data_IF_294018678754
#
_entry.id   IF_294018678754
#
_cell.length_a   1.000
_cell.length_b   1.000
_cell.length_c   1.000
_cell.angle_alpha   90.00
_cell.angle_beta   90.00
_cell.angle_gamma   90.00
#
_symmetry.space_group_name_H-M   'P 1'
#
loop_
_entity.id
_entity.type
_entity.pdbx_description
1 polymer ?
#
# COMPACT_ATOMS: atom_id res chain seq x y z
N UNK A 1 1.09 21.63 46.62
CA UNK A 1 0.76 19.58 46.61
C UNK A 1 -0.83 19.76 46.58
N UNK A 2 -1.12 20.39 45.14
CA UNK A 2 -2.30 20.32 44.39
C UNK A 2 -2.73 19.15 43.18
N UNK A 3 -3.22 18.19 43.75
CA UNK A 3 -3.75 17.16 42.88
C UNK A 3 -4.88 17.56 42.03
N UNK A 4 -4.15 17.49 40.88
CA UNK A 4 -4.94 17.36 39.43
C UNK A 4 -6.10 16.19 38.89
N UNK A 5 -6.99 15.62 39.35
CA UNK A 5 -7.75 14.54 38.95
C UNK A 5 -7.99 14.68 37.74
N UNK A 6 -8.25 14.14 36.79
CA UNK A 6 -7.91 13.99 35.46
C UNK A 6 -9.11 13.17 35.14
N UNK A 7 -10.57 12.99 34.81
CA UNK A 7 -11.43 12.37 34.73
C UNK A 7 -11.58 12.70 32.89
N UNK A 8 -10.94 11.47 31.96
CA UNK A 8 -11.50 11.03 30.67
C UNK A 8 -13.41 11.08 31.03
N UNK A 9 -14.19 11.42 29.90
CA UNK A 9 -15.25 11.15 29.59
C UNK A 9 -15.38 10.16 28.78
N UNK A 10 -16.32 9.20 28.52
CA UNK A 10 -16.74 8.33 27.98
C UNK A 10 -17.00 8.64 26.76
N UNK A 11 -16.33 8.11 25.53
CA UNK A 11 -16.93 8.42 24.24
C UNK A 11 -18.11 7.48 23.79
N UNK A 12 -19.08 8.29 24.04
CA UNK A 12 -20.74 7.85 23.67
C UNK A 12 -20.37 7.32 22.20
N UNK A 13 -20.99 6.39 21.63
CA UNK A 13 -21.62 5.23 20.61
C UNK A 13 -22.61 5.72 20.31
N UNK A 14 -22.26 6.70 18.74
CA UNK A 14 -23.41 7.11 17.95
C UNK A 14 -23.48 6.46 16.68
N UNK A 15 -24.29 5.99 16.04
CA UNK A 15 -25.15 5.33 14.73
C UNK A 15 -24.39 6.08 13.67
N UNK A 16 -23.80 5.27 12.22
CA UNK A 16 -23.53 5.81 11.32
C UNK A 16 -24.53 6.25 10.44
N UNK A 17 -24.63 7.74 10.27
CA UNK A 17 -25.62 8.36 9.70
C UNK A 17 -24.80 9.48 8.81
N UNK A 18 -24.75 9.47 7.48
CA UNK A 18 -23.84 10.33 6.66
C UNK A 18 -24.12 11.56 6.36
N UNK A 19 -22.69 12.55 6.55
CA UNK A 19 -22.31 13.53 6.99
C UNK A 19 -22.43 13.96 5.54
N UNK A 20 -23.91 14.73 5.76
CA UNK A 20 -24.12 16.49 4.94
C UNK A 20 -22.77 17.42 5.30
N UNK A 21 -22.02 18.00 4.41
CA UNK A 21 -21.10 18.77 5.16
C UNK A 21 -21.56 20.32 4.95
N UNK A 22 -21.92 20.75 6.50
CA UNK A 22 -22.31 21.97 6.52
C UNK A 22 -21.23 23.31 7.18
N UNK A 23 -20.99 23.93 6.01
CA UNK A 23 -20.40 25.09 6.08
C UNK A 23 -20.94 26.06 7.45
N UNK A 24 -20.50 26.64 8.19
CA UNK A 24 -20.77 27.56 9.09
C UNK A 24 -20.99 28.80 8.24
N UNK A 25 -21.98 29.37 8.22
CA UNK A 25 -22.44 30.54 8.11
C UNK A 25 -22.35 31.53 9.37
N UNK A 26 -21.56 32.61 9.41
CA UNK A 26 -21.65 33.74 10.13
C UNK A 26 -19.59 34.36 10.75
N UNK A 27 -19.27 35.06 9.86
CA UNK A 27 -18.45 35.98 10.11
C UNK A 27 -18.96 37.48 10.10
N UNK A 28 -19.18 38.23 11.02
CA UNK A 28 -20.08 39.65 11.13
C UNK A 28 -18.83 40.23 10.54
N UNK A 29 -19.50 41.23 9.99
CA UNK A 29 -18.46 42.48 8.86
C UNK A 29 -17.85 43.48 10.01
N UNK A 30 -16.34 43.84 9.90
CA UNK A 30 -15.66 44.51 10.21
C UNK A 30 -15.30 45.08 9.25
N UNK A 31 -15.40 47.05 9.38
CA UNK A 31 -15.15 47.75 8.36
C UNK A 31 -13.68 47.92 7.78
N UNK A 32 -12.70 47.38 7.50
CA UNK A 32 -11.69 47.74 6.50
C UNK A 32 -11.84 47.86 5.22
N UNK A 33 -11.29 48.83 4.72
CA UNK A 33 -11.28 49.35 3.34
C UNK A 33 -10.80 47.94 2.19
N UNK A 34 -11.84 47.01 1.95
CA UNK A 34 -11.37 46.01 1.37
C UNK A 34 -11.47 46.49 -0.41
N UNK A 35 -10.33 46.03 -1.08
CA UNK A 35 -10.28 45.99 -2.53
C UNK A 35 -11.51 45.70 -3.04
N UNK A 36 -11.51 46.63 -4.62
CA UNK A 36 -12.91 46.08 -5.11
C UNK A 36 -13.16 45.03 -5.45
N UNK A 37 -14.84 44.50 -5.37
CA UNK A 37 -15.15 42.98 -5.32
C UNK A 37 -14.63 42.36 -6.70
N UNK A 38 -14.36 43.42 -7.63
CA UNK A 38 -13.95 42.87 -8.95
C UNK A 38 -13.05 41.94 -9.23
N UNK A 39 -12.20 42.06 -7.57
CA UNK A 39 -10.84 40.95 -7.92
C UNK A 39 -11.25 39.65 -7.80
N UNK A 40 -12.20 39.23 -7.06
CA UNK A 40 -12.49 37.95 -6.39
C UNK A 40 -12.99 37.19 -7.08
N UNK A 41 -13.52 37.44 -8.99
CA UNK A 41 -14.25 37.10 -9.67
C UNK A 41 -13.81 35.52 -9.90
N UNK A 42 -12.07 35.37 -10.07
CA UNK A 42 -12.44 34.38 -10.62
C UNK A 42 -11.39 33.13 -9.65
N UNK A 43 -11.71 32.04 -8.98
CA UNK A 43 -11.12 30.91 -8.44
C UNK A 43 -9.84 30.55 -9.11
N UNK A 44 -8.84 30.48 -8.89
CA UNK A 44 -7.19 29.55 -9.39
C UNK A 44 -7.77 28.24 -10.12
N UNK A 45 -7.42 28.13 -11.32
CA UNK A 45 -8.10 26.80 -11.71
C UNK A 45 -6.26 25.61 -11.52
N UNK A 46 -6.59 24.75 -11.45
CA UNK A 46 -5.51 23.64 -11.00
C UNK A 46 -5.27 23.38 -12.49
N UNK A 47 -3.91 22.74 -12.64
CA UNK A 47 -3.48 22.00 -13.88
C UNK A 47 -4.69 21.31 -14.77
N UNK A 48 -4.86 21.28 -16.03
CA UNK A 48 -5.91 20.41 -16.91
C UNK A 48 -5.48 18.75 -15.89
N UNK A 49 -4.73 18.18 -16.31
CA UNK A 49 -4.12 17.09 -15.71
C UNK A 49 -4.78 16.63 -14.61
N UNK A 50 -4.49 17.13 -13.52
CA UNK A 50 -5.28 17.29 -11.87
C UNK A 50 -6.96 17.73 -12.18
N UNK A 51 -7.10 18.42 -12.97
CA UNK A 51 -9.02 18.42 -13.22
C UNK A 51 -9.56 17.26 -13.63
N UNK A 52 -8.66 16.38 -14.39
CA UNK A 52 -9.66 14.88 -14.89
C UNK A 52 -9.35 13.87 -14.14
N UNK A 53 -8.31 14.31 -13.02
CA UNK A 53 -8.21 13.11 -11.80
C UNK A 53 -9.57 12.92 -11.26
N UNK A 54 -9.38 11.55 -11.02
CA UNK A 54 -10.67 10.97 -9.83
C UNK A 54 -10.07 10.77 -8.88
N UNK A 55 -10.91 11.82 -7.99
CA UNK A 55 -10.24 11.53 -6.13
C UNK A 55 -10.57 10.33 -5.63
N UNK A 56 -9.33 9.92 -5.17
CA UNK A 56 -9.33 8.28 -4.63
C UNK A 56 -9.58 8.29 -2.97
N UNK A 57 -11.14 7.61 -2.76
CA UNK A 57 -11.99 7.69 -1.68
C UNK A 57 -11.45 6.32 -1.18
N UNK A 58 -10.21 5.83 -0.29
CA UNK A 58 -10.40 4.52 0.01
C UNK A 58 -11.73 4.25 1.27
N UNK A 59 -12.12 2.90 1.44
CA UNK A 59 -13.40 2.83 2.42
C UNK A 59 -12.86 2.78 3.81
N UNK A 60 -12.87 3.66 4.85
CA UNK A 60 -12.38 3.79 5.52
C UNK A 60 -13.28 3.99 7.05
N UNK A 61 -13.64 2.66 7.76
CA UNK A 61 -14.83 2.84 8.42
C UNK A 61 -14.93 1.32 9.24
N UNK A 62 -15.69 1.23 10.33
CA UNK A 62 -15.85 0.17 10.76
C UNK A 62 -14.81 -0.77 11.68
N UNK A 63 -13.92 0.09 12.40
CA UNK A 63 -12.34 -0.33 12.95
C UNK A 63 -13.01 -1.88 14.02
N UNK A 64 -13.92 -1.70 14.50
CA UNK A 64 -14.47 -2.77 15.48
C UNK A 64 -14.59 -4.14 14.95
N UNK A 65 -14.77 -4.22 13.68
CA UNK A 65 -14.98 -5.67 12.87
C UNK A 65 -13.41 -6.23 13.05
N UNK A 66 -13.75 -7.70 12.30
CA UNK A 66 -12.07 -7.80 11.66
C UNK A 66 -12.02 -7.62 10.27
N UNK A 67 -10.96 -6.71 10.23
CA UNK A 67 -10.85 -6.18 9.04
C UNK A 67 -9.25 -6.98 8.42
N UNK A 68 -10.24 -7.51 7.03
CA UNK A 68 -9.26 -8.25 6.23
C UNK A 68 -9.79 -7.76 4.34
N UNK A 69 -9.23 -6.18 4.78
CA UNK A 69 -9.53 -5.53 3.10
C UNK A 69 -8.57 -4.34 3.09
N UNK A 70 -7.59 -4.32 3.90
CA UNK A 70 -6.64 -3.60 3.49
C UNK A 70 -4.92 -4.46 3.81
N UNK A 71 -4.70 -5.31 4.18
CA UNK A 71 -3.70 -6.18 4.12
C UNK A 71 -2.82 -5.71 5.33
N UNK A 72 -3.75 -5.38 6.48
CA UNK A 72 -2.91 -4.75 7.48
C UNK A 72 -2.77 -6.42 8.10
N UNK A 73 -1.40 -6.03 9.29
CA UNK A 73 -1.09 -6.83 9.88
C UNK A 73 -2.53 -7.17 11.12
N UNK A 74 -3.36 -7.63 11.61
CA UNK A 74 -3.86 -8.11 11.99
C UNK A 74 -4.08 -8.18 13.33
N UNK A 75 -2.95 -8.40 13.93
CA UNK A 75 -2.12 -8.70 15.81
C UNK A 75 -1.87 -7.12 15.96
N UNK A 76 -1.10 -6.90 15.73
CA UNK A 76 0.06 -5.88 16.09
C UNK A 76 1.46 -5.59 15.92
N UNK A 77 1.84 -4.35 16.43
CA UNK A 77 3.26 -4.29 15.72
C UNK A 77 3.92 -5.34 17.17
N UNK A 78 5.33 -5.59 16.60
CA UNK A 78 6.04 -5.91 18.00
C UNK A 78 5.82 -5.47 19.24
N UNK A 79 5.93 -6.12 19.99
CA UNK A 79 5.98 -5.37 21.56
C UNK A 79 7.15 -4.15 21.78
N UNK A 80 8.37 -4.91 21.65
CA UNK A 80 9.35 -3.81 21.81
C UNK A 80 8.67 -2.40 20.81
N UNK A 81 8.24 -2.26 20.26
CA UNK A 81 7.66 -0.97 19.42
C UNK A 81 6.81 -0.32 20.45
N UNK A 82 5.69 -0.94 21.10
CA UNK A 82 4.89 -0.38 22.24
C UNK A 82 5.76 0.12 23.16
N UNK A 83 6.67 -0.70 24.09
CA UNK A 83 7.37 -0.39 24.74
C UNK A 83 8.37 1.50 24.77
N UNK A 84 8.80 1.62 23.20
CA UNK A 84 9.57 2.58 22.67
C UNK A 84 8.34 4.09 22.94
N UNK A 85 6.96 3.74 22.41
CA UNK A 85 6.21 4.20 22.37
C UNK A 85 5.71 4.94 23.67
N UNK A 86 5.26 3.98 24.68
CA UNK A 86 5.42 4.43 25.71
C UNK A 86 6.53 5.05 26.68
N UNK A 87 7.54 5.71 26.27
CA UNK A 87 9.14 6.09 26.41
C UNK A 87 9.04 7.27 25.96
N UNK A 88 8.15 7.86 24.69
CA UNK A 88 8.11 8.75 24.08
C UNK A 88 8.19 10.21 24.61
N UNK A 89 8.90 11.31 25.09
CA UNK A 89 9.00 12.56 25.75
C UNK A 89 8.20 13.42 24.94
N UNK A 90 7.70 14.40 25.77
CA UNK A 90 6.71 15.51 24.94
C UNK A 90 7.91 16.37 24.39
N UNK A 91 9.22 16.61 24.62
CA UNK A 91 10.38 17.29 24.09
C UNK A 91 10.76 16.51 22.84
N UNK A 92 10.67 15.45 22.59
CA UNK A 92 10.71 14.60 21.47
C UNK A 92 9.86 15.09 20.07
N UNK A 93 8.32 15.41 21.05
CA UNK A 93 7.61 15.83 19.42
C UNK A 93 8.06 17.07 19.25
N UNK A 94 8.73 18.08 20.15
CA UNK A 94 9.23 19.62 19.97
C UNK A 94 10.16 19.83 18.91
N UNK A 95 10.56 18.58 18.20
CA UNK A 95 11.67 18.92 17.17
C UNK A 95 11.78 18.17 16.06
N UNK A 96 12.33 18.33 15.44
CA UNK A 96 12.47 18.04 13.85
C UNK A 96 13.24 16.87 13.85
N UNK A 97 12.58 15.83 13.27
CA UNK A 97 13.27 14.56 13.78
C UNK A 97 14.44 14.69 12.37
N UNK A 98 15.92 13.55 13.18
CA UNK A 98 16.71 13.30 12.20
C UNK A 98 17.15 11.95 11.28
N UNK A 99 16.84 12.13 10.25
CA UNK A 99 16.42 10.68 9.73
C UNK A 99 17.72 9.90 9.09
N UNK A 100 18.77 10.51 9.21
CA UNK A 100 20.31 9.96 8.62
C UNK A 100 20.67 8.77 9.83
N UNK A 101 20.26 9.05 10.76
CA UNK A 101 20.79 7.64 11.74
C UNK A 101 20.30 6.32 11.39
N UNK A 102 18.76 6.81 11.49
CA UNK A 102 18.04 5.89 11.62
C UNK A 102 18.00 5.35 9.87
N UNK A 103 18.62 5.56 8.90
CA UNK A 103 18.26 5.12 7.40
C UNK A 103 19.96 4.20 7.93
N UNK A 104 20.86 4.70 8.11
CA UNK A 104 22.17 4.11 8.85
C UNK A 104 21.94 2.75 9.44
N UNK A 105 21.12 2.56 10.05
CA UNK A 105 20.63 1.55 10.73
C UNK A 105 19.75 0.56 9.94
N UNK A 106 19.19 1.08 8.77
CA UNK A 106 18.29 0.05 8.30
C UNK A 106 19.09 -0.34 7.14
N UNK A 107 19.87 0.61 6.47
CA UNK A 107 21.01 0.42 5.27
C UNK A 107 21.80 -1.09 6.12
N UNK A 108 22.26 -0.90 7.77
CA UNK A 108 23.24 -1.85 7.74
C UNK A 108 22.52 -2.95 7.67
N UNK A 109 20.93 -3.50 8.54
CA UNK A 109 20.18 -4.42 8.20
C UNK A 109 19.59 -4.48 7.12
N UNK A 110 19.81 -3.97 5.74
CA UNK A 110 19.52 -4.58 4.51
C UNK A 110 21.00 -4.94 3.71
N UNK A 111 22.01 -4.47 4.23
CA UNK A 111 23.53 -5.49 4.15
C UNK A 111 23.72 -3.94 2.61
N UNK A 112 23.35 -2.73 3.14
CA UNK A 112 23.59 -1.39 2.20
C UNK A 112 24.35 -0.89 2.75
N UNK A 113 24.94 0.15 1.48
CA UNK A 113 25.32 2.06 2.15
C UNK A 113 24.21 2.72 2.85
N UNK A 114 24.68 3.31 3.69
CA UNK A 114 23.64 4.38 3.89
C UNK A 114 22.98 5.41 2.92
N UNK A 115 23.77 5.87 1.93
CA UNK A 115 23.75 6.25 0.66
C UNK A 115 22.90 5.83 -0.24
N UNK A 116 23.00 4.25 -0.05
CA UNK A 116 21.44 4.02 -0.97
C UNK A 116 20.43 3.42 -0.90
N UNK A 117 20.09 4.02 0.83
CA UNK A 117 18.88 4.05 1.32
C UNK A 117 18.24 5.18 1.89
N UNK A 118 16.90 5.77 1.31
CA UNK A 118 16.38 6.51 1.97
C UNK A 118 14.81 6.75 2.45
N UNK A 119 14.69 6.47 4.03
CA UNK A 119 13.05 6.53 4.58
C UNK A 119 12.28 7.71 3.92
N UNK A 120 11.41 7.14 3.96
CA UNK A 120 9.85 7.95 3.36
C UNK A 120 8.57 8.09 3.94
N UNK A 121 7.97 8.51 4.28
CA UNK A 121 6.21 8.57 5.02
C UNK A 121 5.37 7.78 4.06
N UNK A 122 5.75 6.38 4.54
CA UNK A 122 4.98 5.11 3.41
C UNK A 122 6.40 5.21 1.73
N UNK A 123 5.36 3.87 1.65
CA UNK A 123 5.44 3.51 0.10
C UNK A 123 4.96 4.63 -0.75
N UNK A 124 4.16 5.40 -0.31
CA UNK A 124 3.40 6.40 -1.28
C UNK A 124 4.00 7.50 -1.45
N UNK A 125 4.80 7.99 -0.52
CA UNK A 125 5.94 9.29 -0.54
C UNK A 125 7.22 8.56 -1.22
N UNK A 126 7.40 7.69 -1.29
CA UNK A 126 8.58 6.70 -2.23
C UNK A 126 8.50 6.64 -3.81
N UNK A 127 7.31 6.52 -3.82
CA UNK A 127 6.64 6.08 -5.68
C UNK A 127 6.48 7.21 -6.07
N UNK A 128 5.60 8.41 -4.72
CA UNK A 128 5.61 10.16 -5.78
C UNK A 128 6.76 10.72 -5.79
N UNK A 129 7.98 10.56 -4.91
CA UNK A 129 9.25 11.16 -4.67
C UNK A 129 9.73 10.89 -5.81
N UNK A 130 9.35 9.28 -6.48
CA UNK A 130 10.60 8.80 -7.27
C UNK A 130 10.52 9.09 -8.58
N UNK A 131 8.51 9.02 -9.08
CA UNK A 131 8.53 9.62 -9.99
C UNK A 131 8.74 11.03 -10.45
N UNK A 132 8.28 11.71 -9.37
CA UNK A 132 8.84 13.55 -9.33
C UNK A 132 10.24 13.81 -9.79
N UNK A 133 11.00 12.75 -9.16
CA UNK A 133 12.14 12.89 -9.87
C UNK A 133 12.73 12.86 -11.16
N UNK A 134 12.06 11.59 -11.69
CA UNK A 134 12.46 10.79 -13.30
C UNK A 134 11.54 11.02 -14.23
N UNK A 135 10.03 11.14 -13.79
CA UNK A 135 8.99 11.91 -15.40
C UNK A 135 8.91 12.69 -15.44
N UNK A 136 8.70 13.11 -16.36
CA UNK A 136 8.08 14.48 -17.19
C UNK A 136 6.90 14.39 -18.68
N UNK A 137 6.86 15.34 -19.25
CA UNK A 137 5.60 15.19 -20.06
C UNK A 137 6.38 15.19 -21.27
N UNK A 138 5.59 13.72 -22.02
CA UNK A 138 5.83 12.78 -23.12
C UNK A 138 6.64 11.45 -22.64
N UNK A 139 7.05 11.41 -21.17
CA UNK A 139 7.29 10.22 -20.90
C UNK A 139 6.31 9.14 -20.43
N UNK A 140 6.81 7.75 -20.35
CA UNK A 140 5.89 6.19 -20.42
C UNK A 140 6.11 5.76 -19.00
N UNK A 141 4.93 5.88 -18.28
CA UNK A 141 5.33 4.73 -16.85
C UNK A 141 5.01 3.53 -17.33
N UNK A 142 5.80 2.45 -17.43
CA UNK A 142 5.21 1.09 -17.73
C UNK A 142 5.32 0.18 -16.88
N UNK A 143 3.71 -0.31 -16.54
CA UNK A 143 3.19 -1.01 -15.70
C UNK A 143 1.84 -2.37 -15.68
N UNK A 144 2.64 -3.04 -15.35
CA UNK A 144 1.31 -4.14 -15.53
C UNK A 144 0.07 -4.12 -14.77
N UNK A 145 -1.34 -4.66 -15.07
CA UNK A 145 -2.38 -4.53 -14.48
C UNK A 145 -3.07 -5.62 -14.33
N UNK A 146 -4.15 -5.86 -13.80
CA UNK A 146 -4.13 -5.15 -12.19
C UNK A 146 -3.24 -4.71 -11.40
N UNK A 147 -3.13 -3.62 -10.62
CA UNK A 147 -1.73 -3.01 -9.86
C UNK A 147 -2.42 -1.94 -8.54
N UNK A 148 -1.58 -1.69 -8.11
CA UNK A 148 -1.54 -0.24 -6.96
C UNK A 148 -1.83 0.66 -7.62
N UNK A 149 -2.95 1.06 -7.60
CA UNK A 149 -3.80 2.35 -8.62
C UNK A 149 -3.16 3.40 -8.00
N UNK A 150 -2.13 3.54 -7.07
CA UNK A 150 -1.69 4.72 -7.01
C UNK A 150 -0.14 4.82 -7.78
N UNK A 151 0.37 4.19 -8.63
CA UNK A 151 1.14 4.56 -9.72
C UNK A 151 0.47 5.52 -10.67
N UNK A 152 -0.55 5.01 -11.47
CA UNK A 152 -0.86 5.82 -12.03
C UNK A 152 -1.78 7.06 -11.33
N UNK A 153 -1.80 7.25 -10.62
CA UNK A 153 -2.34 8.45 -10.02
C UNK A 153 -1.23 9.61 -9.72
N UNK A 154 0.33 9.10 -9.24
CA UNK A 154 1.51 9.74 -9.13
C UNK A 154 1.81 9.85 -10.69
N UNK A 155 1.64 9.17 -11.49
CA UNK A 155 2.36 9.31 -12.97
C UNK A 155 1.52 10.54 -13.57
N UNK A 156 0.32 10.32 -13.33
CA UNK A 156 -0.74 11.51 -13.98
C UNK A 156 -0.63 12.88 -13.57
N UNK A 157 0.14 12.94 -11.92
CA UNK A 157 0.37 14.38 -11.02
C UNK A 157 1.74 14.62 -12.20
N UNK A 158 2.29 14.06 -12.87
CA UNK A 158 3.96 14.54 -13.39
C UNK A 158 3.58 14.64 -15.03
N UNK A 159 2.30 14.58 -15.26
CA UNK A 159 2.05 14.61 -17.00
C UNK A 159 2.73 13.25 -18.13
N UNK A 160 3.65 12.52 -17.21
CA UNK A 160 3.38 11.67 -17.91
C UNK A 160 2.69 10.29 -17.81
N UNK A 161 2.65 9.96 -19.07
CA UNK A 161 1.86 8.69 -19.83
C UNK A 161 2.01 7.35 -18.77
N UNK A 162 0.90 7.08 -18.19
CA UNK A 162 0.62 5.95 -17.80
C UNK A 162 0.26 4.32 -19.15
N UNK A 163 1.19 3.61 -19.45
CA UNK A 163 0.84 2.54 -20.40
C UNK A 163 0.60 1.14 -19.82
N UNK A 164 -0.46 0.44 -19.69
CA UNK A 164 -1.15 -0.54 -18.92
C UNK A 164 -0.67 -1.50 -19.87
N UNK A 165 0.13 -2.69 -19.17
CA UNK A 165 0.08 -4.09 -19.73
C UNK A 165 -0.92 -5.11 -18.98
N UNK A 166 -1.88 -5.17 -20.02
CA UNK A 166 -3.08 -6.22 -19.01
C UNK A 166 -2.59 -7.66 -19.29
N UNK A 167 -2.67 -8.06 -17.55
CA UNK A 167 -2.17 -9.59 -17.62
C UNK A 167 -3.86 -10.64 -18.06
N UNK A 168 -2.98 -11.76 -18.46
CA UNK A 168 -4.50 -12.63 -18.89
C UNK A 168 -5.26 -12.57 -17.71
N UNK A 169 -6.15 -13.86 -18.21
CA UNK A 169 -7.29 -14.44 -17.21
C UNK A 169 -7.26 -15.43 -16.27
N UNK A 170 -5.71 -15.83 -16.16
CA UNK A 170 -5.00 -16.43 -15.14
C UNK A 170 -4.53 -15.09 -14.45
N UNK A 171 -4.18 -14.14 -14.31
CA UNK A 171 -3.80 -13.06 -13.48
C UNK A 171 -2.20 -13.15 -12.64
N UNK A 172 -1.66 -13.91 -13.91
CA UNK A 172 0.05 -13.79 -14.01
C UNK A 172 0.74 -12.80 -14.34
N UNK A 173 2.01 -12.40 -13.83
CA UNK A 173 2.99 -11.39 -14.39
C UNK A 173 3.49 -11.54 -16.06
N UNK A 174 2.40 -10.34 -16.48
CA UNK A 174 2.22 -10.68 -18.00
C UNK A 174 3.86 -10.17 -18.36
N UNK A 175 5.22 -11.07 -18.71
CA UNK A 175 6.19 -10.40 -18.99
C UNK A 175 6.40 -10.73 -20.30
N UNK A 176 5.63 -11.25 -21.11
CA UNK A 176 6.48 -11.00 -22.76
C UNK A 176 5.61 -9.68 -23.24
N UNK A 177 4.51 -9.65 -22.99
CA UNK A 177 3.55 -8.48 -23.07
C UNK A 177 4.49 -7.42 -22.81
N UNK A 178 5.36 -7.09 -21.44
CA UNK A 178 5.38 -6.30 -20.86
C UNK A 178 6.81 -5.60 -21.66
N UNK A 179 7.51 -6.72 -22.08
CA UNK A 179 8.32 -6.56 -22.99
C UNK A 179 8.71 -5.90 -24.38
N UNK A 180 7.63 -6.34 -24.66
CA UNK A 180 7.18 -5.56 -26.08
C UNK A 180 6.62 -4.15 -25.63
N UNK A 181 6.11 -4.25 -24.81
CA UNK A 181 5.35 -2.79 -24.46
C UNK A 181 6.87 -2.00 -24.24
N UNK A 182 8.25 -2.04 -24.04
CA UNK A 182 8.54 -1.15 -23.97
C UNK A 182 9.36 -0.09 -25.30
N UNK A 183 9.61 0.91 -24.98
CA UNK A 183 9.87 2.10 -25.94
C UNK A 183 10.88 3.24 -25.07
N UNK A 184 11.31 3.42 -26.46
CA UNK A 184 12.55 4.73 -26.02
C UNK A 184 11.84 5.69 -24.96
N UNK A 185 10.35 6.07 -24.92
CA UNK A 185 9.95 7.11 -23.91
C UNK A 185 9.55 6.61 -22.40
N UNK A 186 9.74 4.94 -22.15
CA UNK A 186 9.77 4.10 -21.80
C UNK A 186 10.71 4.56 -20.28
N UNK A 187 10.26 5.54 -19.08
CA UNK A 187 11.46 6.12 -18.08
C UNK A 187 11.10 5.17 -16.80
N UNK A 188 10.43 4.81 -16.56
CA UNK A 188 10.16 4.28 -15.39
C UNK A 188 8.97 2.75 -15.52
N UNK A 189 9.49 1.23 -15.09
CA UNK A 189 8.96 0.12 -15.66
C UNK A 189 8.69 0.04 -13.58
N UNK A 190 7.08 -0.12 -13.40
CA UNK A 190 7.01 -0.09 -11.69
C UNK A 190 6.35 -1.55 -11.65
N UNK A 191 7.34 -2.44 -10.80
CA UNK A 191 6.48 -3.82 -10.69
C UNK A 191 6.27 -4.15 -9.59
N UNK A 192 4.94 -4.05 -8.92
CA UNK A 192 4.62 -4.64 -7.17
C UNK A 192 5.03 -6.61 -7.16
N UNK A 193 5.76 -6.62 -6.54
CA UNK A 193 6.33 -7.80 -6.41
C UNK A 193 6.47 -8.53 -4.83
N UNK A 194 5.35 -9.20 -4.24
CA UNK A 194 4.33 -9.22 -4.78
C UNK A 194 3.39 -8.48 -5.68
N UNK A 195 2.34 -9.11 -6.39
CA UNK A 195 1.43 -7.94 -6.84
C UNK A 195 0.36 -7.67 -6.43
N UNK A 196 -0.07 -6.32 -5.75
CA UNK A 196 -1.32 -6.31 -5.29
C UNK A 196 -2.64 -5.71 -6.46
N UNK A 197 -3.93 -6.53 -7.24
CA UNK A 197 -4.46 -7.16 -6.16
C UNK A 197 -4.51 -8.77 -6.17
N UNK A 198 -3.48 -9.00 -7.63
CA UNK A 198 -3.21 -10.58 -7.62
C UNK A 198 -3.08 -11.93 -6.88
N UNK A 199 -1.98 -11.05 -5.93
CA UNK A 199 -1.25 -12.05 -5.75
C UNK A 199 0.15 -12.34 -6.24
N UNK A 200 0.00 -12.54 -7.92
CA UNK A 200 1.17 -13.14 -8.68
C UNK A 200 2.87 -12.59 -8.25
N UNK A 201 3.73 -13.20 -8.36
CA UNK A 201 4.94 -12.48 -8.51
C UNK A 201 6.07 -12.54 -9.62
N UNK A 202 6.82 -11.86 -10.11
CA UNK A 202 7.65 -11.80 -11.11
C UNK A 202 8.63 -12.45 -10.41
N UNK A 203 9.82 -13.60 -11.48
CA UNK A 203 10.45 -14.16 -10.83
C UNK A 203 11.99 -13.19 -11.21
N UNK A 204 13.01 -13.53 -9.93
CA UNK A 204 14.34 -12.60 -9.91
C UNK A 204 14.71 -12.50 -11.32
N UNK A 205 14.98 -13.53 -12.15
CA UNK A 205 15.19 -14.14 -13.77
C UNK A 205 14.76 -13.13 -14.77
N UNK A 206 12.80 -12.86 -14.64
CA UNK A 206 12.37 -11.87 -15.61
C UNK A 206 13.11 -10.16 -15.11
N UNK A 207 12.76 -10.17 -13.56
CA UNK A 207 13.29 -8.70 -13.16
C UNK A 207 14.30 -8.64 -13.73
N UNK A 208 15.33 -8.95 -13.60
CA UNK A 208 16.98 -8.96 -14.19
C UNK A 208 16.78 -8.56 -15.84
N UNK A 209 15.63 -9.56 -16.31
CA UNK A 209 15.60 -9.46 -17.97
C UNK A 209 15.42 -7.78 -18.43
N UNK A 210 14.26 -7.68 -17.79
CA UNK A 210 13.46 -6.09 -18.11
C UNK A 210 14.39 -5.26 -17.61
N UNK A 211 14.99 -5.22 -16.32
CA UNK A 211 16.30 -4.11 -16.37
C UNK A 211 17.34 -4.31 -17.49
N UNK A 212 17.82 -5.17 -18.09
CA UNK A 212 18.70 -5.47 -19.13
C UNK A 212 17.64 -4.70 -20.48
N UNK A 213 16.43 -5.03 -20.66
CA UNK A 213 15.92 -4.86 -22.03
C UNK A 213 15.90 -3.32 -21.49
N UNK A 214 15.52 -2.37 -20.48
CA UNK A 214 14.96 -1.20 -20.40
C UNK A 214 16.35 -0.34 -19.67
N UNK A 215 17.37 -0.09 -20.09
CA UNK A 215 18.97 0.21 -19.85
C UNK A 215 18.56 1.36 -19.11
N UNK A 216 17.56 2.57 -19.84
CA UNK A 216 17.54 3.88 -19.73
C UNK A 216 16.04 4.00 -19.23
N UNK A 217 15.52 3.10 -18.36
CA UNK A 217 14.61 3.30 -17.57
C UNK A 217 14.67 2.84 -16.27
N UNK A 218 14.56 3.32 -15.32
CA UNK A 218 14.25 3.36 -13.62
C UNK A 218 13.53 1.77 -13.34
N UNK A 219 13.55 0.74 -13.19
CA UNK A 219 13.32 -0.87 -12.84
C UNK A 219 12.83 -0.21 -11.10
N UNK A 220 11.31 0.19 -11.03
CA UNK A 220 10.66 0.21 -9.80
C UNK A 220 10.42 -0.95 -9.24
N UNK A 221 11.12 -1.83 -8.55
CA UNK A 221 10.50 -3.17 -8.01
C UNK A 221 9.93 -2.82 -5.99
N UNK A 222 8.31 -3.00 -6.13
CA UNK A 222 7.76 -2.50 -5.03
C UNK A 222 7.64 -3.78 -3.90
N UNK A 223 8.64 -4.23 -3.29
CA UNK A 223 9.06 -5.54 -2.48
C UNK A 223 7.50 -5.22 -0.91
N UNK A 224 6.89 -4.91 -0.81
CA UNK A 224 5.86 -4.50 0.00
C UNK A 224 5.32 -5.73 0.78
N UNK A 225 5.02 -6.93 0.28
CA UNK A 225 4.77 -7.89 0.65
C UNK A 225 5.61 -9.08 0.70
N UNK A 226 6.95 -8.76 0.19
CA UNK A 226 7.75 -9.70 0.23
C UNK A 226 8.43 -10.68 1.41
N UNK A 227 7.73 -10.59 2.58
CA UNK A 227 7.98 -11.04 3.58
C UNK A 227 6.93 -12.89 3.58
N UNK A 228 6.04 -12.16 2.54
CA UNK A 228 5.29 -13.65 2.54
C UNK A 228 5.75 -14.39 1.01
N UNK A 229 6.47 -13.86 0.32
CA UNK A 229 7.12 -14.42 -0.64
C UNK A 229 8.70 -15.07 -0.65
N UNK A 230 9.28 -14.68 0.02
CA UNK A 230 10.45 -14.70 0.45
C UNK A 230 11.96 -13.94 -0.48
N UNK A 231 11.14 -13.85 -2.13
CA UNK A 231 12.38 -13.51 -2.91
C UNK A 231 12.63 -12.22 -2.71
N UNK A 232 13.35 -11.63 -2.99
CA UNK A 232 13.65 -10.47 -3.12
C UNK A 232 14.93 -10.03 -4.33
N UNK A 233 14.98 -8.87 -4.77
CA UNK A 233 16.37 -8.42 -5.59
C UNK A 233 16.77 -6.95 -4.72
N UNK A 234 17.03 -6.76 -4.04
CA UNK A 234 17.26 -5.76 -2.74
C UNK A 234 19.14 -6.26 -2.53
N UNK A 235 19.22 -7.11 -3.32
CA UNK A 235 20.96 -7.74 -2.71
C UNK A 235 21.79 -7.19 -3.91
N UNK A 236 20.82 -6.80 -5.37
CA UNK A 236 21.30 -6.38 -6.75
C UNK A 236 21.46 -4.97 -6.55
N UNK A 237 21.27 -4.38 -5.62
CA UNK A 237 21.13 -3.01 -5.66
C UNK A 237 22.73 -2.66 -5.67
N UNK A 238 22.87 -1.69 -6.53
CA UNK A 238 24.65 -1.27 -6.86
C UNK A 238 25.60 -2.29 -7.99
N UNK A 239 24.53 -3.18 -8.21
CA UNK A 239 24.97 -4.32 -9.01
C UNK A 239 24.11 -3.78 -10.72
N UNK A 240 22.85 -3.30 -10.19
CA UNK A 240 22.18 -3.46 -11.14
C UNK A 240 22.29 -1.67 -11.47
N UNK A 241 22.33 -1.07 -12.29
CA UNK A 241 22.95 0.48 -12.30
C UNK A 241 21.37 0.81 -12.71
N UNK A 242 20.21 0.57 -12.75
CA UNK A 242 19.05 0.78 -13.03
C UNK A 242 17.56 0.29 -12.15
N UNK A 243 18.15 -0.24 -11.01
CA UNK A 243 17.30 -0.93 -10.13
C UNK A 243 16.82 -0.11 -8.90
N UNK A 244 15.63 0.10 -8.41
CA UNK A 244 15.34 0.80 -6.98
C UNK A 244 14.16 -0.13 -6.73
N UNK A 245 14.48 -0.72 -5.30
CA UNK A 245 13.26 -1.29 -4.61
C UNK A 245 12.46 -0.60 -3.34
N UNK A 246 11.55 -0.50 -3.88
CA UNK A 246 10.82 -0.01 -2.34
C UNK A 246 9.69 -0.95 -1.70
N UNK A 247 10.45 -0.89 -0.46
CA UNK A 247 9.70 -1.50 0.85
C UNK A 247 8.90 -0.76 1.96
N UNK A 248 8.13 -1.19 2.44
CA UNK A 248 7.22 -0.77 3.64
C UNK A 248 7.08 -1.73 5.04
N UNK A 249 6.84 -0.73 6.23
CA UNK A 249 6.72 -1.62 7.28
C UNK A 249 5.57 -1.64 7.91
N UNK A 250 4.26 -1.42 7.04
CA UNK A 250 2.98 -1.10 7.26
C UNK A 250 2.42 -2.52 6.94
N UNK A 251 3.06 -3.54 6.57
CA UNK A 251 2.60 -5.09 5.98
C UNK A 251 2.92 -6.18 7.36
N UNK A 252 4.03 -6.73 6.90
CA UNK A 252 4.78 -7.30 7.69
C UNK A 252 4.81 -7.01 9.45
N UNK A 253 5.45 -5.98 9.44
CA UNK A 253 5.91 -4.98 10.78
C UNK A 253 4.82 -5.11 11.56
N UNK A 254 3.43 -4.17 11.22
CA UNK A 254 2.43 -4.04 11.75
C UNK A 254 2.45 -2.69 11.76
N UNK A 255 3.09 -1.83 11.18
CA UNK A 255 3.15 -0.20 11.21
C UNK A 255 2.85 0.53 10.63
N UNK A 256 1.77 0.30 10.03
CA UNK A 256 0.70 0.70 9.07
C UNK A 256 0.42 2.76 9.36
N UNK A 257 0.05 2.62 10.63
CA UNK A 257 -0.02 3.98 11.09
C UNK A 257 0.59 4.93 11.32
N UNK A 258 2.00 4.57 11.49
CA UNK A 258 3.41 5.12 11.78
C UNK A 258 4.03 5.73 9.82
N UNK A 259 3.26 5.07 9.31
CA UNK A 259 3.58 5.97 7.69
C UNK A 259 4.96 5.62 7.86
N UNK A 260 6.01 3.99 7.71
CA UNK A 260 7.05 3.92 7.05
C UNK A 260 7.41 3.07 5.56
N UNK A 261 8.12 3.60 4.70
CA UNK A 261 8.88 3.25 3.95
C UNK A 261 9.86 3.38 3.67
N UNK A 262 10.64 2.58 2.12
CA UNK A 262 11.73 3.15 2.28
C UNK A 262 12.10 2.66 0.61
N UNK A 263 12.93 3.95 0.45
CA UNK A 263 13.56 3.13 -1.32
C UNK A 263 14.97 2.95 -0.94
N UNK A 264 15.39 1.88 -1.91
CA UNK A 264 16.65 1.56 -2.33
C UNK A 264 17.26 1.65 -3.34
N UNK A 265 18.20 1.95 -3.57
CA UNK A 265 19.00 1.81 -5.15
C UNK A 265 20.25 2.64 -5.04
N UNK A 266 20.97 2.38 -6.23
CA UNK A 266 22.25 3.06 -6.76
C UNK A 266 22.37 4.23 -6.01
N UNK A 267 23.13 4.69 -5.60
CA UNK A 267 23.86 5.71 -4.79
C UNK A 267 23.92 7.24 -6.01
N UNK A 268 24.21 7.05 -7.27
CA UNK A 268 24.00 7.75 -8.33
C UNK A 268 22.02 8.19 -8.53
N UNK A 269 20.75 7.27 -8.83
CA UNK A 269 19.69 7.39 -8.45
C UNK A 269 19.18 8.06 -7.37
N UNK A 270 19.73 7.56 -5.69
CA UNK A 270 18.81 8.16 -4.62
C UNK A 270 19.37 9.06 -4.77
N UNK A 271 20.78 9.90 -5.05
CA UNK A 271 21.09 11.49 -5.34
C UNK A 271 19.61 11.94 -5.86
N UNK A 272 19.35 11.72 -7.03
CA UNK A 272 18.08 12.38 -7.26
C UNK A 272 16.79 12.50 -6.81
N UNK A 273 16.70 11.41 -6.23
CA UNK A 273 15.81 11.08 -5.57
C UNK A 273 15.83 11.62 -4.04
N UNK A 274 16.65 12.14 -3.43
CA UNK A 274 17.29 12.73 -2.07
C UNK A 274 16.66 14.52 -2.34
N UNK A 275 16.61 14.79 -3.76
CA UNK A 275 16.24 16.00 -3.92
C UNK A 275 14.97 16.90 -4.23
N UNK A 276 14.21 15.61 -4.30
CA UNK A 276 12.85 15.62 -4.34
C UNK A 276 12.48 15.68 -2.82
N UNK A 277 12.80 14.59 -1.78
CA UNK A 277 12.38 14.30 -0.76
C UNK A 277 12.40 14.96 0.07
N UNK A 278 11.30 15.45 0.67
CA UNK A 278 11.10 16.17 1.95
C UNK A 278 12.36 15.53 3.06
N UNK A 279 13.06 16.83 3.77
CA UNK A 279 14.37 16.14 4.72
C UNK A 279 12.99 15.45 6.35
N UNK A 280 11.89 16.33 6.21
CA UNK A 280 11.05 16.25 7.58
C UNK A 280 10.02 15.24 7.41
N UNK A 281 9.70 14.61 6.21
CA UNK A 281 8.44 13.78 6.08
C UNK A 281 7.90 12.67 7.02
N UNK A 282 9.31 11.90 7.72
CA UNK A 282 9.19 10.80 8.28
C UNK A 282 9.17 11.56 9.71
N UNK A 283 7.91 11.25 10.34
CA UNK A 283 7.67 11.52 11.94
C UNK A 283 8.76 11.26 12.82
N UNK A 284 9.14 11.70 14.04
CA UNK A 284 9.67 11.50 15.18
C UNK A 284 9.53 10.10 15.81
N UNK A 285 8.01 9.59 15.77
CA UNK A 285 7.46 8.38 16.02
C UNK A 285 7.73 7.58 15.65
N UNK A 286 7.59 7.18 14.15
CA UNK A 286 8.24 6.34 13.21
C UNK A 286 9.74 6.23 13.15
N UNK A 287 10.46 6.84 13.34
CA UNK A 287 11.83 6.93 13.10
C UNK A 287 12.48 6.57 15.18
N UNK A 288 11.30 6.18 15.68
CA UNK A 288 11.92 6.07 17.41
C UNK A 288 10.94 4.26 17.12
N UNK A 289 10.62 3.92 16.52
CA UNK A 289 9.50 2.52 16.40
C UNK A 289 10.24 2.29 15.19
N UNK A 290 11.23 2.26 14.65
CA UNK A 290 11.56 1.26 13.35
C UNK A 290 13.03 0.61 13.92
N UNK A 291 14.11 0.82 14.87
CA UNK A 291 15.17 0.34 15.20
C UNK A 291 14.66 -0.94 15.83
N UNK A 292 13.92 -0.71 17.30
CA UNK A 292 13.24 -2.19 17.55
C UNK A 292 12.23 -2.66 17.42
N UNK A 293 11.55 -2.40 16.25
CA UNK A 293 10.97 -3.19 15.16
C UNK A 293 11.62 -3.68 14.42
N UNK A 294 13.08 -3.31 13.72
CA UNK A 294 14.05 -3.96 12.80
C UNK A 294 14.59 -5.39 13.94
N UNK A 295 15.12 -4.77 14.96
CA UNK A 295 15.77 -6.00 15.83
C UNK A 295 15.07 -7.07 16.67
N UNK A 296 13.64 -7.05 16.22
CA UNK A 296 12.44 -8.18 16.60
C UNK A 296 12.53 -8.92 15.99
N UNK A 297 13.58 -9.80 15.21
CA UNK A 297 13.26 -10.66 14.33
C UNK A 297 11.84 -11.69 14.31
N UNK A 298 12.27 -12.12 15.67
CA UNK A 298 11.50 -13.45 16.17
C UNK A 298 9.44 -12.87 15.94
N UNK A 299 9.93 -11.88 16.15
CA UNK A 299 7.77 -11.58 16.36
C UNK A 299 7.74 -10.94 15.15
N UNK A 300 8.92 -11.10 13.64
CA UNK A 300 8.45 -11.18 11.90
C UNK A 300 8.30 -11.91 11.98
N UNK A 301 9.05 -13.14 12.11
CA UNK A 301 9.63 -14.54 11.79
C UNK A 301 8.11 -15.19 12.10
N UNK A 302 8.00 -14.72 13.26
CA UNK A 302 6.53 -15.66 13.86
C UNK A 302 5.24 -15.21 13.25
N UNK A 303 4.70 -14.01 12.89
CA UNK A 303 4.09 -13.31 12.17
C UNK A 303 3.78 -13.82 10.84
N UNK A 304 5.19 -13.89 10.22
CA UNK A 304 5.07 -14.36 9.10
C UNK A 304 4.50 -15.62 8.64
N UNK A 305 5.02 -16.72 9.60
CA UNK A 305 4.90 -18.22 9.53
C UNK A 305 3.15 -18.57 9.76
N UNK A 306 2.95 -17.24 11.02
CA UNK A 306 1.46 -17.74 10.95
C UNK A 306 0.60 -17.12 9.96
N UNK A 307 0.90 -16.39 9.69
CA UNK A 307 -0.12 -15.80 8.18
C UNK A 307 -0.04 -16.81 6.43
N UNK A 308 1.30 -17.55 6.71
CA UNK A 308 1.77 -18.56 5.74
C UNK A 308 0.63 -19.27 6.04
N UNK A 309 0.86 -19.73 7.25
CA UNK A 309 0.01 -20.98 7.50
C UNK A 309 -1.51 -21.28 7.39
N UNK A 310 -1.81 -19.88 7.98
CA UNK A 310 -3.52 -19.23 7.87
C UNK A 310 -3.89 -19.00 6.43
N UNK A 311 -2.96 -18.95 5.26
CA UNK A 311 -3.25 -18.48 4.24
C UNK A 311 -3.20 -20.21 3.28
N UNK A 312 -2.46 -21.12 3.63
CA UNK A 312 -2.43 -22.33 2.95
C UNK A 312 -3.42 -23.40 3.79
N UNK A 313 -4.49 -23.25 5.36
CA UNK A 313 -5.48 -23.75 5.63
C UNK A 313 -6.45 -22.74 5.32
N UNK A 314 -6.86 -21.19 4.55
CA UNK A 314 -7.86 -20.95 4.35
C UNK A 314 -8.29 -21.84 2.67
N UNK A 315 -6.82 -21.21 2.10
CA UNK A 315 -6.98 -22.02 0.36
C UNK A 315 -7.43 -23.16 0.50
N UNK A 316 -7.21 -24.11 1.25
CA UNK A 316 -7.67 -25.60 1.12
C UNK A 316 -9.12 -25.26 1.13
N UNK A 317 -9.58 -24.44 2.09
CA UNK A 317 -10.80 -24.27 2.84
C UNK A 317 -12.25 -23.68 1.61
N UNK A 318 -11.19 -22.51 0.67
CA UNK A 318 -11.45 -22.08 -0.60
C UNK A 318 -12.09 -22.84 -1.70
N UNK A 319 -10.80 -24.03 -1.47
CA UNK A 319 -10.93 -25.35 -2.66
C UNK A 319 -12.36 -26.44 -2.60
N UNK A 320 -12.01 -26.58 -0.98
CA UNK A 320 -13.14 -27.44 -0.88
C UNK A 320 -14.85 -27.23 -0.84
N UNK A 321 -14.84 -25.56 -0.53
CA UNK A 321 -16.03 -24.87 -1.23
C UNK A 321 -16.25 -24.61 -2.44
N UNK A 322 -15.14 -25.05 -3.08
CA UNK A 322 -15.64 -24.72 -4.59
C UNK A 322 -15.55 -23.38 -5.43
N UNK A 323 -14.58 -22.33 -4.61
CA UNK A 323 -14.66 -21.30 -4.61
C UNK A 323 -13.27 -21.18 -5.53
N UNK A 324 -13.47 -20.41 -6.66
CA UNK A 324 -12.41 -20.24 -7.75
C UNK A 324 -11.30 -19.06 -6.79
N UNK A 325 -10.58 -19.01 -6.88
CA UNK A 325 -9.46 -18.19 -6.41
C UNK A 325 -7.90 -18.27 -7.24
N UNK A 326 -6.98 -17.35 -6.65
CA UNK A 326 -5.62 -17.19 -7.70
C UNK A 326 -4.40 -17.74 -6.47
N UNK A 327 -3.95 -18.22 -7.21
CA UNK A 327 -2.12 -18.38 -5.90
C UNK A 327 -1.60 -16.57 -5.87
N UNK A 328 -1.31 -17.04 -4.08
CA UNK A 328 -1.03 -15.75 -3.80
C UNK A 328 0.72 -16.44 -3.05
N UNK A 329 1.00 -14.59 -3.27
CA UNK A 329 2.52 -14.79 -3.04
C UNK A 329 2.51 -13.87 -1.59
N UNK A 330 1.62 -13.13 -0.90
CA UNK A 330 0.86 -12.26 -0.52
C UNK A 330 0.33 -12.55 0.76
N UNK A 331 0.16 -11.40 1.86
CA UNK A 331 -0.65 -12.09 2.71
C UNK A 331 -2.36 -11.59 2.10
N UNK A 332 -2.84 -11.93 1.09
CA UNK A 332 -4.25 -12.06 0.75
C UNK A 332 -4.59 -13.24 -0.03
N UNK A 333 -5.81 -13.18 -0.29
CA UNK A 333 -5.97 -14.12 -1.40
C UNK A 333 -7.31 -13.62 -2.74
N UNK A 334 -6.90 -13.85 -3.52
CA UNK A 334 -8.06 -13.56 -4.68
C UNK A 334 -9.33 -14.40 -4.70
N UNK A 335 -10.34 -14.13 -5.14
CA UNK A 335 -11.29 -15.03 -5.42
C UNK A 335 -12.52 -14.92 -6.18
N UNK A 336 -13.22 -15.40 -7.15
CA UNK A 336 -14.32 -14.72 -8.02
C UNK A 336 -15.68 -14.95 -7.36
N UNK A 337 -16.48 -13.97 -7.11
CA UNK A 337 -17.73 -14.02 -6.29
C UNK A 337 -18.89 -13.87 -7.70
N UNK A 338 -18.14 -12.70 -9.01
CA UNK A 338 -19.16 -12.83 -9.94
C UNK A 338 -19.96 -11.84 -9.61
N UNK A 339 -20.93 -11.86 -10.08
CA UNK A 339 -21.85 -10.83 -10.24
C UNK A 339 -22.36 -10.26 -8.85
N UNK A 340 -22.55 -11.36 -8.10
CA UNK A 340 -22.97 -10.90 -6.79
C UNK A 340 -22.05 -10.43 -5.90
N UNK A 341 -20.61 -10.13 -6.33
CA UNK A 341 -19.81 -9.58 -5.53
C UNK A 341 -20.00 -8.00 -4.33
N UNK A 342 -21.36 -7.68 -4.87
CA UNK A 342 -21.47 -5.99 -3.83
C UNK A 342 -22.59 -6.21 -2.67
N UNK A 343 -23.02 -7.49 -3.36
CA UNK A 343 -24.12 -8.16 -2.34
C UNK A 343 -23.26 -9.11 -0.98
N UNK A 344 -22.11 -9.96 -1.70
CA UNK A 344 -21.08 -10.90 -0.93
C UNK A 344 -20.53 -10.06 0.15
N UNK A 345 -19.59 -8.90 -0.52
CA UNK A 345 -19.24 -7.67 0.42
C UNK A 345 -19.88 -7.27 1.81
N UNK A 346 -21.33 -6.82 1.32
CA UNK A 346 -21.48 -6.21 2.20
C UNK A 346 -22.70 -7.64 3.55
N UNK A 347 -22.94 -8.33 2.79
CA UNK A 347 -22.87 -9.70 3.99
C UNK A 347 -21.91 -10.73 4.79
N UNK A 348 -21.01 -10.11 4.31
CA UNK A 348 -19.37 -10.54 5.12
C UNK A 348 -19.19 -9.07 5.97
N UNK A 349 -19.55 -7.91 5.80
CA UNK A 349 -19.72 -6.80 6.44
C UNK A 349 -20.68 -7.37 7.65
N UNK A 350 -21.80 -7.67 7.35
CA UNK A 350 -23.12 -7.75 8.20
C UNK A 350 -22.44 -8.89 8.98
N UNK A 351 -21.83 -9.81 8.91
CA UNK A 351 -21.21 -11.07 9.42
C UNK A 351 -19.99 -10.57 10.55
N UNK A 352 -19.30 -9.35 10.26
CA UNK A 352 -18.46 -9.07 11.43
C UNK A 352 -17.18 -8.99 10.60
N UNK A 353 -17.16 -8.97 9.04
CA UNK A 353 -15.92 -9.39 8.32
C UNK A 353 -16.30 -8.48 7.58
N UNK A 354 -14.71 -7.42 7.61
CA UNK A 354 -14.47 -6.42 6.36
C UNK A 354 -13.92 -7.51 5.27
N UNK A 355 -14.20 -7.54 3.57
CA UNK A 355 -13.01 -7.95 2.50
C UNK A 355 -13.67 -6.72 1.76
N UNK A 356 -12.40 -6.89 0.46
CA UNK A 356 -11.97 -5.66 -0.06
C UNK A 356 -12.68 -5.99 -1.84
N UNK A 357 -13.74 -5.59 -1.89
CA UNK A 357 -13.99 -5.47 -3.76
C UNK A 357 -13.05 -4.63 -4.60
N UNK A 358 -13.03 -5.58 -5.79
CA UNK A 358 -11.84 -5.59 -6.35
C UNK A 358 -11.89 -5.22 -8.13
N UNK A 359 -13.83 -5.10 -8.14
CA UNK A 359 -14.22 -5.00 -9.41
C UNK A 359 -14.27 -4.34 -10.27
N UNK A 360 -13.83 -3.11 -9.66
CA UNK A 360 -13.47 -2.13 -10.52
C UNK A 360 -12.16 -1.72 -10.97
N UNK A 361 -11.18 -2.69 -10.93
CA UNK A 361 -10.07 -2.80 -10.98
C UNK A 361 -9.53 -3.45 -12.67
N UNK A 362 -8.94 -3.57 -13.64
CA UNK A 362 -8.84 -3.69 -14.55
C UNK A 362 -8.94 -5.05 -14.67
N UNK A 363 -9.77 -6.27 -15.70
CA UNK A 363 -9.58 -7.78 -15.20
C UNK A 363 -10.01 -8.16 -14.17
N UNK A 364 -10.69 -7.46 -12.93
CA UNK A 364 -10.96 -8.42 -11.76
C UNK A 364 -12.32 -8.23 -11.45
N UNK A 365 -13.45 -8.51 -12.27
CA UNK A 365 -15.16 -7.87 -12.65
C UNK A 365 -14.83 -9.22 -11.59
N UNK A 366 -16.43 -8.99 -10.67
CA UNK A 366 -16.26 -9.89 -9.66
C UNK A 366 -15.17 -10.61 -8.89
N UNK A 367 -14.09 -9.86 -8.96
CA UNK A 367 -13.48 -10.21 -8.05
C UNK A 367 -13.11 -9.61 -6.47
N UNK A 368 -13.42 -10.26 -5.47
CA UNK A 368 -12.69 -9.80 -4.16
C UNK A 368 -11.75 -10.57 -3.50
N UNK A 369 -11.26 -9.33 -2.68
CA UNK A 369 -9.42 -9.87 -1.88
C UNK A 369 -9.96 -9.78 -0.49
N UNK A 370 -9.68 -10.97 0.12
CA UNK A 370 -9.52 -11.08 1.51
C UNK A 370 -7.91 -10.83 1.96
N UNK A 371 -7.84 -10.17 3.23
CA UNK A 371 -7.17 -10.71 3.34
C UNK A 371 -6.36 -11.55 4.26
N UNK A 372 -4.94 -12.33 4.87
CA UNK A 372 -4.83 -12.90 5.58
C UNK A 372 -4.58 -13.00 6.74
N UNK A 373 -5.39 -12.73 8.15
CA UNK A 373 -4.97 -12.50 8.93
C UNK A 373 -4.58 -14.30 9.76
N UNK A 374 -4.76 -14.50 11.20
CA UNK A 374 -4.20 -15.51 12.15
C UNK A 374 -4.75 -16.26 11.76
N UNK A 375 -4.47 -17.64 11.91
CA UNK A 375 -5.36 -19.32 11.57
C UNK A 375 -6.55 -18.77 12.66
N UNK A 376 -6.62 -18.38 13.94
CA UNK A 376 -7.87 -18.28 14.23
C UNK A 376 -8.69 -17.31 13.64
N UNK A 377 -8.17 -16.27 12.99
CA UNK A 377 -9.07 -15.13 12.25
C UNK A 377 -10.33 -15.78 11.27
N UNK A 378 -9.21 -16.53 10.95
CA UNK A 378 -9.42 -17.12 9.31
C UNK A 378 -10.11 -18.33 9.18
N UNK A 379 -10.41 -18.91 10.60
CA UNK A 379 -11.53 -19.56 10.76
C UNK A 379 -12.79 -18.85 10.99
N UNK A 380 -12.63 -17.30 11.66
CA UNK A 380 -13.85 -16.64 11.63
C UNK A 380 -13.92 -16.25 10.38
N UNK A 381 -13.50 -15.48 9.64
CA UNK A 381 -13.68 -15.30 7.93
C UNK A 381 -14.38 -16.30 6.78
N UNK A 382 -13.81 -18.17 7.37
CA UNK A 382 -14.29 -19.21 6.56
C UNK A 382 -15.73 -19.43 6.75
N UNK A 383 -16.12 -18.87 8.24
CA UNK A 383 -17.36 -19.23 9.07
C UNK A 383 -18.30 -18.26 7.70
N UNK A 384 -18.11 -16.77 8.43
CA UNK A 384 -18.76 -15.49 7.54
C UNK A 384 -18.88 -16.16 6.24
N UNK A 385 -17.70 -16.65 5.77
CA UNK A 385 -17.97 -16.98 4.13
C UNK A 385 -18.65 -17.72 3.71
N UNK A 386 -18.69 -19.14 4.43
CA UNK A 386 -19.73 -20.13 4.12
C UNK A 386 -20.95 -19.84 4.34
N UNK A 387 -20.94 -19.14 5.02
CA UNK A 387 -22.41 -18.35 5.75
C UNK A 387 -23.56 -17.76 4.52
N UNK A 388 -22.41 -17.08 4.06
CA UNK A 388 -22.46 -15.61 2.68
C UNK A 388 -22.99 -16.60 1.60
N UNK A 389 -21.74 -17.61 1.10
CA UNK A 389 -21.72 -18.37 0.06
C UNK A 389 -23.35 -19.24 -0.03
N UNK A 390 -23.78 -19.99 0.87
CA UNK A 390 -24.95 -20.33 1.02
C UNK A 390 -26.07 -19.83 0.89
N UNK A 391 -25.78 -18.43 1.39
CA UNK A 391 -27.58 -17.51 1.61
C UNK A 391 -27.48 -16.98 -0.09
N UNK A 392 -26.36 -17.01 -0.46
CA UNK A 392 -26.48 -16.29 -2.14
C UNK A 392 -26.43 -17.68 -3.42
N UNK A 393 -26.37 -18.99 -2.62
CA UNK A 393 -26.64 -19.74 -3.34
C UNK A 393 -25.64 -19.95 -4.59
N UNK A 394 -24.32 -19.04 -4.16
CA UNK A 394 -23.13 -19.50 -4.66
C UNK A 394 -22.83 -20.67 -5.04
N UNK A 395 -23.15 -21.97 -5.24
CA UNK A 395 -22.07 -23.32 -5.57
C UNK A 395 -21.36 -22.88 -6.75
N UNK A 396 -20.11 -24.06 -6.36
CA UNK A 396 -19.22 -24.09 -7.00
C UNK A 396 -19.17 -23.84 -8.63
N UNK A 397 -19.07 -22.52 -9.14
CA UNK A 397 -18.48 -22.12 -10.55
C UNK A 397 -17.83 -23.21 -11.21
N UNK A 398 -18.09 -24.34 -11.75
CA UNK A 398 -17.73 -25.34 -12.23
C UNK A 398 -16.80 -24.40 -13.28
N UNK A 399 -15.04 -24.89 -13.27
CA UNK A 399 -14.61 -24.47 -14.00
C UNK A 399 -15.14 -24.46 -15.49
N UNK A 400 -15.18 -23.37 -16.35
CA UNK A 400 -15.68 -23.61 -17.55
C UNK A 400 -14.50 -24.30 -19.01
N UNK A 401 -13.99 -25.42 -19.02
CA UNK A 401 -13.46 -26.17 -19.97
C UNK A 401 -12.28 -25.23 -20.69
#
# INVERSE_FOLDING_TARGET
>A
MTKLTTETPPLGSQPCQGTTSVVPQTLQKESGALAPEACFSQTPKPRARVQAMKEYHPPLGCRDMLRLDFNENTVACSPKVSEVLGRISAGSLTRYPEREPVEAIVAAHLGLAPAQVALTNGVDEAIHVLFEAFLEEGDELLLPVPTYTMYEIYASSTDARAVAVQAADDLKFPFERLLVAITTRTKIIAIANPNSPSGSAATRAQLLEIAARAPQAVLLVDEAYFHFHGETVIDLIGKIPNLIVARTFSKAYGLAGLRLGLLAGPVELMRWVRRVLSPYSVNSLALACLPPALEDAAYLDWYVAEVLAARAEFEAALDKAGVRRWPSHANFVLIQIGAQHKEFTHMMSAAGVLVRDRSSDPGCDGLVRITIGTREQMRQASAALNKTLSKLKLHACQPTP
#
